data_IF_136077555921
#
_entry.id   IF_136077555921
#
_cell.length_a   1.000
_cell.length_b   1.000
_cell.length_c   1.000
_cell.angle_alpha   90.00
_cell.angle_beta   90.00
_cell.angle_gamma   90.00
#
_symmetry.space_group_name_H-M   'P 1'
#
loop_
_entity.id
_entity.type
_entity.pdbx_description
1 polymer ?
#
# COMPACT_ATOMS: atom_id res chain seq x y z
N UNK A 1 -45.37 -46.45 40.08
CA UNK A 1 -44.27 -46.19 38.89
C UNK A 1 -43.97 -44.75 38.82
N UNK A 2 -42.74 -44.31 39.05
CA UNK A 2 -42.17 -43.49 39.38
C UNK A 2 -41.38 -43.33 37.99
N UNK A 3 -40.89 -42.13 37.39
CA UNK A 3 -40.15 -41.13 37.89
C UNK A 3 -40.66 -40.07 37.38
N UNK A 4 -40.45 -38.63 37.95
CA UNK A 4 -39.42 -37.47 38.56
C UNK A 4 -39.19 -36.53 37.24
N UNK A 5 -39.21 -35.50 38.04
CA UNK A 5 -39.14 -34.16 37.17
C UNK A 5 -37.46 -34.07 36.83
N UNK A 6 -37.09 -32.97 36.14
CA UNK A 6 -36.08 -32.04 36.00
C UNK A 6 -36.24 -31.47 34.45
N UNK A 7 -36.87 -29.52 35.54
CA UNK A 7 -35.76 -28.86 34.66
C UNK A 7 -34.70 -28.54 34.04
N UNK A 8 -34.07 -27.77 32.85
CA UNK A 8 -32.74 -28.31 32.22
C UNK A 8 -32.98 -26.41 31.41
N UNK A 9 -32.48 -25.69 32.13
CA UNK A 9 -31.68 -24.67 31.66
C UNK A 9 -30.84 -24.48 30.69
N UNK A 10 -31.18 -25.11 29.36
CA UNK A 10 -30.34 -24.45 28.11
C UNK A 10 -29.40 -23.21 28.18
N UNK A 11 -28.60 -23.09 29.14
CA UNK A 11 -27.68 -22.26 28.76
C UNK A 11 -26.85 -22.38 27.03
N UNK A 12 -27.00 -20.94 26.68
CA UNK A 12 -26.68 -20.74 25.97
C UNK A 12 -25.43 -19.88 26.09
N UNK A 13 -24.30 -20.69 25.97
CA UNK A 13 -22.51 -20.65 25.86
C UNK A 13 -22.64 -19.20 25.26
N UNK A 14 -21.43 -18.35 25.37
CA UNK A 14 -21.30 -17.36 23.95
C UNK A 14 -20.25 -18.31 23.07
N UNK A 15 -20.86 -18.05 21.75
CA UNK A 15 -19.93 -18.76 20.77
C UNK A 15 -18.71 -17.61 20.43
N UNK A 16 -17.99 -17.83 21.56
CA UNK A 16 -16.41 -17.63 20.71
C UNK A 16 -15.75 -18.37 20.39
N UNK A 17 -15.06 -18.02 18.94
CA UNK A 17 -14.21 -18.73 18.12
C UNK A 17 -14.73 -18.56 16.72
N UNK A 18 -13.93 -18.04 15.87
CA UNK A 18 -12.37 -18.08 15.73
C UNK A 18 -12.08 -16.95 15.15
N UNK A 19 -10.46 -15.92 15.48
CA UNK A 19 -9.44 -16.18 15.31
C UNK A 19 -8.92 -16.15 13.74
N UNK A 20 -8.82 -14.92 13.05
CA UNK A 20 -7.55 -14.86 12.40
C UNK A 20 -7.99 -14.71 11.05
N UNK A 21 -8.05 -14.69 9.92
CA UNK A 21 -8.40 -14.30 9.02
C UNK A 21 -6.80 -13.36 8.75
N UNK A 22 -5.32 -14.33 8.81
CA UNK A 22 -4.26 -13.76 8.68
C UNK A 22 -4.32 -14.45 6.82
N UNK A 23 -4.10 -13.53 6.20
CA UNK A 23 -3.46 -13.79 4.87
C UNK A 23 -2.14 -12.88 4.46
N UNK A 24 -1.56 -13.04 5.46
CA UNK A 24 0.19 -12.93 4.65
C UNK A 24 0.53 -13.95 3.48
N UNK A 25 0.23 -13.82 2.36
CA UNK A 25 0.68 -14.55 0.96
C UNK A 25 1.12 -14.03 -0.12
N UNK A 26 2.42 -13.45 0.14
CA UNK A 26 3.21 -13.94 0.04
C UNK A 26 4.46 -13.00 0.77
N UNK A 27 5.45 -12.38 1.32
CA UNK A 27 5.88 -11.62 1.61
C UNK A 27 7.04 -12.14 2.39
N UNK A 28 8.50 -11.79 1.96
CA UNK A 28 8.83 -11.48 0.89
C UNK A 28 8.02 -12.34 -0.42
N UNK A 29 8.07 -11.39 -1.52
CA UNK A 29 7.46 -12.18 -2.93
C UNK A 29 8.60 -13.49 -3.41
N UNK A 30 8.39 -14.37 -3.42
CA UNK A 30 9.30 -15.50 -3.32
C UNK A 30 9.83 -15.51 -4.80
N UNK A 31 11.27 -15.28 -5.02
CA UNK A 31 11.86 -15.04 -6.37
C UNK A 31 10.48 -15.56 -7.71
N UNK A 32 10.05 -14.83 -8.43
CA UNK A 32 8.47 -15.30 -9.15
C UNK A 32 9.50 -16.22 -10.54
N UNK A 33 10.64 -15.68 -10.58
CA UNK A 33 11.40 -16.44 -11.45
C UNK A 33 12.94 -16.32 -11.01
N UNK A 34 13.78 -17.00 -11.38
CA UNK A 34 15.42 -16.96 -10.80
C UNK A 34 15.93 -15.76 -11.51
N UNK A 35 15.77 -14.94 -13.12
CA UNK A 35 15.73 -13.64 -13.32
C UNK A 35 15.14 -12.28 -13.24
N UNK A 36 15.81 -11.55 -12.91
CA UNK A 36 15.29 -10.37 -12.22
C UNK A 36 14.61 -9.26 -13.32
N UNK A 37 13.58 -9.01 -13.51
CA UNK A 37 12.93 -8.45 -14.51
C UNK A 37 13.20 -6.86 -14.59
N UNK A 38 14.63 -6.14 -14.64
CA UNK A 38 14.63 -4.87 -14.76
C UNK A 38 14.18 -4.20 -16.43
N UNK A 39 14.10 -2.94 -16.70
CA UNK A 39 13.03 -2.45 -17.10
C UNK A 39 14.04 -1.14 -17.50
N UNK A 40 14.63 -1.05 -18.49
CA UNK A 40 15.11 0.56 -19.43
C UNK A 40 13.95 1.04 -19.77
N UNK A 41 14.09 2.77 -19.19
CA UNK A 41 12.85 2.96 -19.83
C UNK A 41 13.05 4.62 -19.70
N UNK A 42 12.13 5.87 -20.57
CA UNK A 42 12.72 7.40 -20.32
C UNK A 42 11.40 7.52 -19.17
N UNK A 43 11.96 8.39 -18.26
CA UNK A 43 10.77 8.67 -17.32
C UNK A 43 10.64 10.40 -17.62
N UNK A 44 9.73 11.19 -17.36
CA UNK A 44 10.03 12.62 -17.57
C UNK A 44 9.50 13.35 -16.20
N UNK A 45 10.96 14.02 -16.13
CA UNK A 45 11.02 15.09 -14.93
C UNK A 45 10.93 16.57 -15.36
N UNK A 46 10.08 17.19 -14.46
CA UNK A 46 10.26 18.68 -14.62
C UNK A 46 11.97 19.38 -14.51
N UNK A 47 12.04 19.80 -15.88
CA UNK A 47 13.38 21.11 -15.43
C UNK A 47 13.20 22.03 -14.48
N UNK A 48 13.92 22.00 -14.16
CA UNK A 48 14.34 23.15 -13.41
C UNK A 48 14.10 24.60 -14.02
N UNK A 49 13.49 25.29 -13.30
CA UNK A 49 12.83 26.70 -14.14
C UNK A 49 14.20 27.57 -13.46
N UNK A 50 15.26 28.02 -14.21
CA UNK A 50 15.59 29.36 -13.88
C UNK A 50 14.97 30.64 -13.46
N UNK A 51 15.36 30.75 -11.99
CA UNK A 51 14.78 32.32 -11.31
C UNK A 51 12.93 31.57 -11.03
N UNK A 52 12.81 32.11 -9.75
CA UNK A 52 11.31 32.45 -9.47
C UNK A 52 10.48 32.15 -10.12
N UNK A 53 10.13 31.29 -11.32
CA UNK A 53 9.46 30.93 -12.45
C UNK A 53 9.00 29.96 -11.91
N UNK A 54 7.25 29.93 -11.64
CA UNK A 54 6.59 29.16 -11.38
C UNK A 54 6.24 27.91 -12.03
N UNK A 55 5.79 26.15 -11.84
CA UNK A 55 5.55 25.68 -13.31
C UNK A 55 3.99 25.92 -13.76
N UNK A 56 3.60 25.85 -14.82
CA UNK A 56 2.66 25.65 -15.28
C UNK A 56 1.35 24.81 -14.96
N UNK A 57 0.24 25.60 -14.03
CA UNK A 57 -0.54 24.22 -13.55
C UNK A 57 -1.20 23.56 -14.33
N UNK A 58 -0.30 22.18 -14.48
CA UNK A 58 -1.04 21.30 -15.33
C UNK A 58 -2.41 20.69 -15.03
N UNK A 59 -3.27 21.19 -15.67
CA UNK A 59 -4.72 21.12 -15.23
C UNK A 59 -4.68 19.16 -16.26
N UNK A 60 -5.05 18.24 -15.83
CA UNK A 60 -5.04 16.44 -16.03
C UNK A 60 -6.53 16.12 -17.44
N UNK A 61 -7.32 16.94 -17.55
CA UNK A 61 -8.38 17.15 -17.90
C UNK A 61 -8.66 17.62 -19.10
N UNK A 62 -7.23 18.85 -19.13
CA UNK A 62 -7.08 19.67 -20.68
C UNK A 62 -5.68 19.41 -21.32
N UNK A 63 -5.62 18.24 -21.89
CA UNK A 63 -4.08 17.81 -21.98
C UNK A 63 -3.67 19.05 -23.77
N UNK A 64 -4.52 19.08 -24.53
CA UNK A 64 -4.24 20.23 -25.43
C UNK A 64 -3.97 21.43 -24.81
N UNK A 65 -4.29 22.21 -23.99
CA UNK A 65 -4.30 23.51 -23.20
C UNK A 65 -2.87 23.64 -22.75
N UNK A 66 -2.14 22.84 -22.82
CA UNK A 66 -0.74 22.75 -21.69
C UNK A 66 0.37 21.65 -22.82
N UNK A 67 1.58 22.40 -23.59
CA UNK A 67 2.48 22.14 -24.13
C UNK A 67 3.46 21.44 -22.82
N UNK A 68 3.07 20.48 -22.23
CA UNK A 68 3.74 19.82 -20.79
C UNK A 68 5.33 19.62 -21.27
N UNK A 69 5.59 19.14 -22.68
CA UNK A 69 7.18 18.60 -23.35
C UNK A 69 8.14 20.11 -22.99
N UNK A 70 7.18 21.44 -23.27
CA UNK A 70 8.67 22.22 -22.89
C UNK A 70 9.26 22.23 -21.71
N UNK A 71 8.31 21.88 -20.50
CA UNK A 71 9.19 22.16 -18.91
C UNK A 71 9.11 20.73 -18.50
N UNK A 72 9.24 19.85 -19.53
CA UNK A 72 9.88 18.56 -18.85
C UNK A 72 11.09 17.96 -19.67
N UNK A 73 12.04 17.30 -18.68
CA UNK A 73 13.33 16.63 -19.71
C UNK A 73 12.91 14.78 -19.37
N UNK A 74 13.24 13.92 -20.85
CA UNK A 74 13.54 12.78 -20.98
C UNK A 74 14.68 12.06 -20.08
N UNK A 75 14.82 11.42 -19.16
CA UNK A 75 15.82 10.57 -18.52
C UNK A 75 15.50 9.22 -18.69
N UNK A 76 16.82 8.99 -19.32
CA UNK A 76 16.71 6.86 -19.47
C UNK A 76 17.20 6.84 -17.60
N UNK A 77 16.60 5.92 -17.58
CA UNK A 77 15.97 5.33 -16.39
C UNK A 77 15.88 3.94 -15.83
N UNK A 78 16.56 3.05 -15.56
CA UNK A 78 16.60 1.74 -14.95
C UNK A 78 15.46 1.58 -13.67
N UNK A 79 14.13 1.21 -14.07
CA UNK A 79 13.28 0.39 -13.08
C UNK A 79 13.68 -0.99 -12.29
N UNK A 80 14.30 -1.21 -11.51
CA UNK A 80 14.97 -2.26 -10.80
C UNK A 80 13.46 -3.09 -10.52
N UNK A 81 13.47 -4.34 -10.76
CA UNK A 81 12.79 -5.29 -10.15
C UNK A 81 13.52 -6.08 -8.59
N UNK A 82 12.49 -5.92 -7.62
CA UNK A 82 13.19 -5.99 -6.68
C UNK A 82 12.28 -7.32 -5.37
N UNK A 83 11.59 -8.14 -6.59
CA UNK A 83 10.90 -9.10 -5.94
C UNK A 83 12.16 -10.62 -5.38
N UNK A 84 11.14 -10.74 -4.04
CA UNK A 84 12.45 -11.57 -3.28
C UNK A 84 13.73 -10.96 -2.67
N UNK A 85 13.88 -9.91 -2.84
CA UNK A 85 15.20 -8.84 -1.97
C UNK A 85 14.25 -7.81 -1.46
N UNK A 86 13.20 -7.44 -0.81
CA UNK A 86 12.35 -6.47 -0.06
C UNK A 86 12.56 -6.32 1.07
N UNK A 87 13.36 -7.21 1.59
CA UNK A 87 13.86 -7.05 2.96
C UNK A 87 14.71 -6.94 3.19
N UNK A 88 15.99 -6.26 2.21
CA UNK A 88 17.09 -6.19 1.90
C UNK A 88 17.06 -4.36 1.99
N UNK A 89 15.61 -3.77 1.72
CA UNK A 89 15.21 -2.13 1.68
C UNK A 89 15.38 -1.57 2.39
N UNK A 90 15.91 -0.65 3.38
CA UNK A 90 15.88 0.20 4.15
C UNK A 90 16.19 1.47 4.41
N UNK A 91 15.78 2.28 5.05
CA UNK A 91 15.55 4.14 5.22
C UNK A 91 17.15 4.52 5.20
N UNK A 92 18.11 3.83 5.81
CA UNK A 92 19.38 4.53 5.96
C UNK A 92 20.34 4.27 4.77
N UNK A 93 20.17 3.06 3.80
CA UNK A 93 20.78 3.11 2.61
C UNK A 93 19.95 3.48 1.08
N UNK A 94 18.18 2.66 1.09
CA UNK A 94 18.17 3.42 0.34
C UNK A 94 17.13 4.76 0.61
N UNK A 95 16.74 5.31 1.53
CA UNK A 95 15.36 6.22 1.49
C UNK A 95 14.19 5.44 1.97
N UNK A 96 13.98 4.63 1.64
CA UNK A 96 12.96 3.53 1.87
C UNK A 96 12.97 2.39 2.56
N UNK A 97 11.38 1.63 2.65
CA UNK A 97 11.52 0.46 3.23
C UNK A 97 10.37 -0.28 3.00
N UNK A 98 10.22 -1.33 2.94
CA UNK A 98 9.43 -2.32 2.52
C UNK A 98 8.46 -2.89 3.80
N UNK A 99 7.10 -2.50 3.66
CA UNK A 99 6.23 -2.79 5.19
C UNK A 99 5.32 -3.58 4.69
N UNK A 100 4.71 -4.73 4.74
CA UNK A 100 3.29 -5.47 4.58
C UNK A 100 2.69 -5.67 5.63
N UNK A 101 1.19 -5.14 5.16
CA UNK A 101 0.39 -4.83 6.20
C UNK A 101 -0.73 -5.13 5.03
N UNK A 102 -1.96 -6.05 5.73
CA UNK A 102 -2.99 -6.20 5.16
C UNK A 102 -3.69 -4.73 5.91
N UNK A 103 -4.49 -4.41 5.06
CA UNK A 103 -5.54 -3.42 5.83
C UNK A 103 -6.78 -3.55 5.59
N UNK A 104 -7.43 -2.96 7.09
CA UNK A 104 -8.94 -3.20 6.94
C UNK A 104 -9.73 -2.50 6.11
N UNK A 105 -9.16 -1.25 5.45
CA UNK A 105 -10.22 -0.14 4.37
C UNK A 105 -10.04 -1.08 2.96
N UNK A 106 -10.70 -1.58 2.57
CA UNK A 106 -11.26 -2.25 1.14
C UNK A 106 -11.58 -1.13 0.13
N UNK A 107 -12.40 0.03 0.33
CA UNK A 107 -12.79 0.67 -0.59
C UNK A 107 -12.18 2.05 -0.32
N UNK A 108 -11.32 2.89 -0.60
CA UNK A 108 -10.80 4.10 -0.36
C UNK A 108 -11.67 5.39 -1.40
N UNK A 109 -12.89 5.31 -1.90
CA UNK A 109 -13.61 6.14 -2.42
C UNK A 109 -14.32 6.40 -0.66
N UNK A 110 -14.36 6.35 0.47
CA UNK A 110 -15.39 6.48 1.11
C UNK A 110 -14.45 7.36 2.39
N UNK A 111 -14.02 8.55 2.52
CA UNK A 111 -13.31 9.33 2.65
C UNK A 111 -13.95 9.36 4.39
N UNK A 112 -14.74 9.10 4.42
CA UNK A 112 -15.43 8.91 6.47
C UNK A 112 -14.71 7.93 7.06
N UNK A 113 -14.49 6.69 6.15
CA UNK A 113 -13.88 5.76 7.12
C UNK A 113 -12.60 5.63 6.57
N UNK A 114 -12.06 6.57 5.63
CA UNK A 114 -10.73 6.38 5.04
C UNK A 114 -10.10 7.24 6.04
N UNK A 115 -10.26 8.32 6.89
CA UNK A 115 -9.94 9.15 7.32
C UNK A 115 -10.36 8.46 9.23
N UNK A 116 -11.15 7.56 9.62
CA UNK A 116 -11.62 7.29 10.56
C UNK A 116 -10.90 5.74 10.97
N UNK A 117 -10.45 4.84 9.74
CA UNK A 117 -9.75 3.92 9.62
C UNK A 117 -8.38 3.74 9.40
N UNK A 118 -8.21 4.12 8.12
CA UNK A 118 -7.09 4.29 7.01
C UNK A 118 -5.78 5.31 7.81
N UNK A 119 -6.43 6.06 8.08
CA UNK A 119 -5.09 7.12 8.62
C UNK A 119 -4.44 6.64 9.49
N UNK A 120 -5.53 6.41 11.42
CA UNK A 120 -5.34 5.93 12.13
C UNK A 120 -3.99 4.40 12.44
N UNK A 121 -4.60 3.43 11.25
CA UNK A 121 -3.62 2.21 11.04
C UNK A 121 -2.49 2.18 10.18
N UNK A 122 -2.41 3.39 9.29
CA UNK A 122 -0.94 3.60 8.77
C UNK A 122 -0.15 4.79 9.62
N UNK A 123 -0.79 5.09 10.58
CA UNK A 123 0.28 5.89 11.71
C UNK A 123 0.43 5.20 12.54
N UNK A 124 -0.43 4.22 12.90
CA UNK A 124 0.32 3.10 13.65
C UNK A 124 1.54 1.85 13.30
N UNK A 125 1.60 1.69 12.26
CA UNK A 125 2.27 0.94 11.33
C UNK A 125 3.79 2.05 11.66
N UNK A 126 3.67 3.45 10.90
CA UNK A 126 4.83 4.25 11.50
C UNK A 126 5.52 4.18 12.65
N UNK A 127 4.44 4.38 13.51
CA UNK A 127 4.82 4.31 14.99
C UNK A 127 5.86 2.48 15.53
N UNK A 128 5.26 1.73 14.59
CA UNK A 128 6.27 0.58 15.07
C UNK A 128 7.28 0.39 14.04
N UNK A 129 7.55 0.79 13.22
CA UNK A 129 8.71 0.28 12.30
C UNK A 129 10.19 0.75 12.30
#
# INVERSE_FOLDING_TARGET
MLPILRRSLHTIAPRMALATMTQSSYFPVPPADTQKHHVQTKMNYFKRLEGRKELPTLYPLRPETHYVSQYTESVDVTVYDIGGEELGYNLETHGFKIHCHGTKVTDLSDMDTVKREYFPEVQQILKDA
#
